data_IF_704223531737
#
_entry.id   IF_704223531737
#
_cell.length_a   1.000
_cell.length_b   1.000
_cell.length_c   1.000
_cell.angle_alpha   90.00
_cell.angle_beta   90.00
_cell.angle_gamma   90.00
#
_symmetry.space_group_name_H-M   'P 1'
#
loop_
_entity.id
_entity.type
_entity.pdbx_description
1 polymer ?
#
# COMPACT_ATOMS: atom_id res chain seq x y z
N UNK A 1 -21.83 7.48 -0.68
CA UNK A 1 -21.43 8.32 0.57
C UNK A 1 -20.10 8.74 0.02
N UNK A 2 -19.25 10.12 1.05
CA UNK A 2 -18.50 10.67 1.00
C UNK A 2 -17.56 10.68 2.10
N UNK A 3 -17.00 10.84 2.49
CA UNK A 3 -15.87 10.80 3.92
C UNK A 3 -15.27 12.22 3.85
N UNK A 4 -15.66 12.97 2.85
CA UNK A 4 -14.87 14.57 3.29
C UNK A 4 -16.51 15.53 2.66
N UNK A 5 -16.16 16.08 3.66
CA UNK A 5 -17.59 17.92 3.51
C UNK A 5 -16.95 18.82 3.63
N UNK A 6 -16.14 19.24 2.61
CA UNK A 6 -15.64 20.27 2.89
C UNK A 6 -14.25 20.28 3.68
N UNK A 7 -14.76 21.37 5.24
CA UNK A 7 -13.01 21.32 6.17
C UNK A 7 -13.64 19.84 7.25
N UNK A 8 -14.56 19.05 6.55
CA UNK A 8 -14.93 17.96 8.03
C UNK A 8 -14.61 16.80 6.79
N UNK A 9 -13.99 15.74 7.72
CA UNK A 9 -13.73 15.00 7.31
C UNK A 9 -13.89 13.09 8.37
N UNK A 10 -14.46 12.13 7.64
CA UNK A 10 -14.92 11.64 8.44
C UNK A 10 -13.99 10.02 8.69
N UNK A 11 -13.69 9.46 9.52
CA UNK A 11 -13.09 8.42 9.79
C UNK A 11 -13.17 7.50 10.88
N UNK A 12 -13.37 5.97 10.28
CA UNK A 12 -13.40 4.77 11.55
C UNK A 12 -14.88 4.79 11.40
N UNK A 13 -15.68 4.81 12.60
CA UNK A 13 -16.79 4.36 12.83
C UNK A 13 -17.95 5.81 13.30
N UNK A 14 -17.05 6.76 12.31
CA UNK A 14 -18.20 7.79 12.35
C UNK A 14 -18.06 7.84 10.82
N UNK A 15 -17.81 7.04 9.81
CA UNK A 15 -17.20 7.04 8.34
C UNK A 15 -18.14 5.97 7.71
N UNK A 16 -18.09 5.02 8.92
CA UNK A 16 -18.88 3.46 8.75
C UNK A 16 -18.65 2.79 9.73
N UNK A 17 -19.99 2.15 9.85
CA UNK A 17 -20.19 0.60 10.96
C UNK A 17 -20.01 -0.91 10.10
N UNK A 18 -18.94 -1.18 10.85
CA UNK A 18 -18.78 -2.61 10.24
C UNK A 18 -19.03 -4.43 11.33
N UNK A 19 -19.39 -4.53 10.60
CA UNK A 19 -20.71 -5.74 11.52
C UNK A 19 -19.20 -6.45 12.88
N UNK A 20 -19.53 -6.72 13.35
CA UNK A 20 -18.43 -7.28 14.29
C UNK A 20 -17.60 -8.32 14.13
N UNK A 21 -18.58 -9.34 13.58
CA UNK A 21 -17.77 -10.60 12.90
C UNK A 21 -17.08 -10.37 12.22
N UNK A 22 -15.55 -10.74 11.90
CA UNK A 22 -14.56 -10.40 11.38
C UNK A 22 -13.44 -9.47 12.01
N UNK A 23 -14.18 -9.06 13.25
CA UNK A 23 -13.16 -8.18 13.92
C UNK A 23 -12.18 -7.23 13.28
N UNK A 24 -12.86 -6.09 12.32
CA UNK A 24 -12.23 -5.25 11.28
C UNK A 24 -12.50 -4.22 11.28
N UNK A 25 -13.51 -3.30 12.47
CA UNK A 25 -14.22 -1.42 12.80
C UNK A 25 -12.49 -1.48 12.84
N UNK A 26 -12.02 -2.03 13.90
CA UNK A 26 -10.56 -1.01 14.35
C UNK A 26 -9.59 -1.17 13.25
N UNK A 27 -9.45 -1.86 12.92
CA UNK A 27 -8.58 -2.19 11.80
C UNK A 27 -8.37 -1.42 10.65
N UNK A 28 -9.62 -1.22 10.07
CA UNK A 28 -9.78 -0.52 9.26
C UNK A 28 -10.85 1.37 9.31
N UNK A 29 -10.76 1.54 10.66
CA UNK A 29 -10.46 3.00 11.10
C UNK A 29 -9.00 3.24 11.42
N UNK A 30 -7.99 2.28 11.55
CA UNK A 30 -6.78 2.95 11.60
C UNK A 30 -6.18 3.23 10.50
N UNK A 31 -6.63 2.38 9.69
CA UNK A 31 -6.32 2.26 8.01
C UNK A 31 -7.17 3.26 7.45
N UNK A 32 -8.06 4.08 7.78
CA UNK A 32 -8.47 5.20 7.23
C UNK A 32 -7.67 6.52 7.99
N UNK A 33 -7.34 6.80 9.14
CA UNK A 33 -6.71 7.45 9.72
C UNK A 33 -5.43 7.79 9.33
N UNK A 34 -4.47 6.47 8.58
CA UNK A 34 -3.43 6.45 8.03
C UNK A 34 -3.74 6.88 6.67
N UNK A 35 -4.55 6.54 5.89
CA UNK A 35 -4.78 7.19 4.81
C UNK A 35 -4.96 8.68 4.34
N UNK A 36 -5.74 9.02 5.55
CA UNK A 36 -5.86 10.42 5.50
C UNK A 36 -4.71 11.16 5.97
N UNK A 37 -3.85 10.81 6.62
CA UNK A 37 -2.89 11.79 7.27
C UNK A 37 -2.20 12.24 7.30
N UNK A 38 -1.23 11.42 5.83
CA UNK A 38 -0.10 12.09 5.04
C UNK A 38 -0.65 12.92 4.15
N UNK A 39 -1.75 12.58 3.92
CA UNK A 39 -2.69 13.17 2.67
C UNK A 39 -2.89 15.28 3.29
N UNK A 40 -3.42 15.04 4.08
CA UNK A 40 -3.51 16.25 4.88
C UNK A 40 -2.42 17.12 5.23
N UNK A 41 -1.08 16.04 5.89
CA UNK A 41 0.29 16.44 6.09
C UNK A 41 0.71 17.47 4.48
N UNK A 42 0.67 16.47 3.38
CA UNK A 42 1.15 17.22 2.54
C UNK A 42 0.30 18.24 1.90
N UNK A 43 -1.06 18.70 2.34
CA UNK A 43 -1.80 19.84 1.63
C UNK A 43 -1.89 20.95 2.73
N UNK A 44 -1.01 20.66 3.87
CA UNK A 44 -1.00 21.44 5.09
C UNK A 44 0.56 22.05 4.56
N UNK A 45 1.54 20.86 4.51
CA UNK A 45 2.81 21.86 4.19
C UNK A 45 2.80 22.29 2.64
N UNK A 46 1.70 22.48 2.09
CA UNK A 46 2.01 22.94 0.55
C UNK A 46 2.43 22.58 -0.67
N UNK A 47 2.26 21.18 0.13
CA UNK A 47 3.25 20.08 -1.46
C UNK A 47 2.07 19.50 -1.62
N UNK A 48 0.83 19.26 -1.63
CA UNK A 48 -0.36 18.69 -2.69
C UNK A 48 -1.33 20.07 -2.55
N UNK A 49 -2.40 20.11 -3.57
CA UNK A 49 -3.84 20.60 -3.43
C UNK A 49 -4.97 19.38 -2.77
N UNK A 50 -5.72 20.77 -2.60
CA UNK A 50 -6.98 20.27 -1.37
C UNK A 50 -7.59 18.91 -1.86
N UNK A 51 -7.55 19.12 -3.45
CA UNK A 51 -8.45 17.98 -3.93
C UNK A 51 -7.54 16.46 -3.57
N UNK A 52 -6.37 16.20 -3.46
CA UNK A 52 -6.30 15.06 -2.95
C UNK A 52 -6.88 14.46 -2.08
N UNK A 53 -7.46 15.33 -1.27
CA UNK A 53 -8.57 14.89 -0.46
C UNK A 53 -9.75 14.02 -0.95
N UNK A 54 -10.12 14.45 -2.37
CA UNK A 54 -11.16 13.19 -2.67
C UNK A 54 -10.53 11.57 -2.75
N UNK A 55 -9.08 11.89 -3.23
CA UNK A 55 -8.73 10.01 -3.13
C UNK A 55 -8.86 9.52 -1.90
N UNK A 56 -8.92 10.01 -0.61
CA UNK A 56 -9.28 9.30 0.69
C UNK A 56 -10.84 9.05 0.68
N UNK A 57 -11.63 9.76 -0.27
CA UNK A 57 -13.17 9.05 -0.44
C UNK A 57 -12.85 7.79 -0.74
N UNK A 58 -12.40 8.02 -2.39
CA UNK A 58 -12.84 7.25 -3.34
C UNK A 58 -11.92 6.05 -3.16
N UNK A 59 -10.87 6.05 -2.34
CA UNK A 59 -9.81 4.57 -1.45
C UNK A 59 -11.17 4.07 -0.94
N UNK A 60 -11.31 4.86 0.50
CA UNK A 60 -11.87 4.07 1.59
C UNK A 60 -13.35 4.12 1.71
N UNK A 61 -13.85 4.57 1.24
CA UNK A 61 -15.34 4.24 0.22
C UNK A 61 -15.81 2.47 0.04
N UNK A 62 -15.11 2.53 -1.10
CA UNK A 62 -14.18 1.34 -1.85
C UNK A 62 -14.17 0.27 -1.01
N UNK A 63 -13.24 0.51 -0.35
CA UNK A 63 -12.81 -1.03 0.90
C UNK A 63 -13.67 -1.18 1.88
N UNK A 64 -14.54 0.40 3.15
CA UNK A 64 -15.31 -0.19 3.58
C UNK A 64 -16.80 -1.19 2.57
N UNK A 65 -17.06 -0.45 1.44
CA UNK A 65 -17.91 -1.06 0.64
C UNK A 65 -17.42 -2.77 0.76
N UNK A 66 -16.31 -3.16 0.40
CA UNK A 66 -16.18 -4.31 -0.15
C UNK A 66 -16.26 -5.21 1.56
N UNK A 67 -15.42 -4.81 2.50
CA UNK A 67 -15.02 -5.54 3.70
C UNK A 67 -16.57 -5.46 4.55
N UNK A 68 -17.74 -4.66 4.40
CA UNK A 68 -19.26 -4.66 4.81
C UNK A 68 -19.81 -5.93 4.43
N UNK A 69 -19.18 -5.97 2.69
CA UNK A 69 -20.28 -7.12 2.43
C UNK A 69 -19.49 -8.22 2.45
N UNK A 70 -18.67 -8.90 3.02
CA UNK A 70 -18.08 -9.78 3.39
C UNK A 70 -17.83 -9.89 5.08
N UNK A 71 -17.73 -9.38 5.34
CA UNK A 71 -18.44 -9.18 6.93
C UNK A 71 -20.13 -9.80 7.24
N UNK A 72 -20.71 -8.87 6.27
CA UNK A 72 -21.79 -9.66 6.51
C UNK A 72 -22.21 -10.88 5.80
N UNK A 73 -21.68 -11.32 4.82
CA UNK A 73 -21.55 -12.69 4.62
C UNK A 73 -21.14 -13.38 6.01
N UNK A 74 -19.70 -13.18 6.31
CA UNK A 74 -19.57 -13.82 7.90
C UNK A 74 -20.77 -13.94 8.82
N UNK A 75 -21.04 -12.69 9.02
CA UNK A 75 -22.12 -12.45 9.89
C UNK A 75 -23.43 -13.58 9.91
N UNK A 76 -23.99 -13.57 8.73
CA UNK A 76 -24.89 -14.69 8.12
C UNK A 76 -24.61 -16.20 8.90
N UNK A 77 -23.02 -16.02 8.26
CA UNK A 77 -23.02 -17.83 8.79
C UNK A 77 -22.87 -17.84 10.07
N UNK A 78 -22.33 -16.82 11.20
CA UNK A 78 -22.04 -17.35 12.82
C UNK A 78 -23.55 -17.21 13.20
N UNK A 79 -24.42 -16.29 12.82
CA UNK A 79 -25.87 -15.58 13.25
C UNK A 79 -26.69 -16.26 12.20
N UNK A 80 -26.91 -17.16 12.12
CA UNK A 80 -28.32 -17.44 10.93
C UNK A 80 -29.57 -16.67 11.25
N UNK A 81 -29.60 -15.98 10.42
CA UNK A 81 -30.90 -15.05 10.37
C UNK A 81 -32.25 -15.88 10.19
N UNK A 82 -32.00 -16.70 9.37
CA UNK A 82 -33.55 -17.27 9.34
C UNK A 82 -33.22 -19.47 9.75
N UNK A 83 -34.54 -19.90 9.52
CA UNK A 83 -34.28 -21.59 9.82
C UNK A 83 -33.55 -22.38 7.82
N UNK A 84 -33.80 -21.39 6.85
CA UNK A 84 -32.83 -22.04 5.82
C UNK A 84 -31.59 -21.46 6.04
N UNK A 85 -31.12 -20.42 6.24
CA UNK A 85 -29.59 -19.59 6.34
C UNK A 85 -29.08 -21.01 7.41
N UNK A 86 -30.16 -21.12 8.50
CA UNK A 86 -29.36 -22.44 9.55
C UNK A 86 -29.12 -23.97 9.00
N UNK A 87 -29.62 -24.28 8.16
CA UNK A 87 -29.89 -25.66 7.73
C UNK A 87 -29.07 -25.32 6.59
N UNK A 88 -28.53 -24.70 5.66
CA UNK A 88 -27.70 -24.07 4.74
C UNK A 88 -26.21 -24.08 5.71
N UNK A 89 -26.44 -23.56 6.90
CA UNK A 89 -25.22 -23.01 7.71
C UNK A 89 -24.40 -25.04 8.01
N UNK A 90 -25.31 -25.97 9.10
CA UNK A 90 -25.08 -27.11 8.90
C UNK A 90 -24.59 -27.99 8.41
N UNK A 91 -25.40 -28.24 6.80
CA UNK A 91 -25.02 -28.58 5.67
C UNK A 91 -23.83 -28.41 5.23
N UNK A 92 -23.21 -26.70 5.12
CA UNK A 92 -22.17 -26.54 4.58
C UNK A 92 -20.68 -27.02 5.68
N UNK A 93 -21.08 -27.07 6.95
CA UNK A 93 -20.77 -27.43 8.39
C UNK A 93 -19.87 -28.80 8.00
N UNK A 94 -21.01 -29.82 7.42
CA UNK A 94 -21.52 -31.09 7.93
C UNK A 94 -20.20 -31.95 6.85
N UNK A 95 -20.58 -31.17 5.52
CA UNK A 95 -19.74 -30.86 3.94
C UNK A 95 -18.55 -30.73 3.88
N UNK A 96 -17.82 -29.33 4.60
CA UNK A 96 -16.85 -29.56 4.69
C UNK A 96 -15.42 -30.17 5.57
N UNK A 97 -15.98 -31.21 6.74
CA UNK A 97 -15.26 -32.14 7.23
C UNK A 97 -15.17 -32.99 6.08
N UNK A 98 -15.95 -33.42 5.27
CA UNK A 98 -15.46 -34.97 4.60
C UNK A 98 -14.95 -34.21 2.95
N UNK A 99 -15.51 -32.91 2.57
CA UNK A 99 -15.22 -32.76 1.15
C UNK A 99 -14.62 -31.08 1.12
N UNK A 100 -13.15 -31.45 0.97
CA UNK A 100 -12.73 -30.12 0.33
C UNK A 100 -13.12 -28.87 0.08
N UNK A 101 -13.50 -29.52 -1.49
CA UNK A 101 -14.06 -28.18 -2.34
C UNK A 101 -15.27 -27.27 -1.63
N UNK A 102 -15.70 -27.65 -0.69
CA UNK A 102 -16.85 -26.99 -0.24
C UNK A 102 -16.31 -26.44 1.12
N UNK A 103 -15.10 -26.10 1.47
CA UNK A 103 -14.53 -25.16 2.66
C UNK A 103 -14.60 -24.01 1.54
N UNK A 104 -14.77 -23.45 0.96
CA UNK A 104 -14.60 -22.64 -0.10
C UNK A 104 -16.33 -22.13 0.24
N UNK A 105 -17.07 -22.48 0.59
CA UNK A 105 -18.35 -21.95 1.34
C UNK A 105 -18.25 -21.23 2.93
N UNK A 106 -17.31 -21.85 3.76
CA UNK A 106 -17.07 -21.48 5.42
C UNK A 106 -15.94 -20.62 4.58
N UNK A 107 -14.82 -20.36 3.98
CA UNK A 107 -13.79 -19.39 3.78
C UNK A 107 -14.34 -18.15 3.40
N UNK A 108 -14.50 -17.07 4.16
CA UNK A 108 -15.05 -16.17 3.92
C UNK A 108 -13.63 -14.96 3.24
N UNK A 109 -13.31 -13.93 2.14
CA UNK A 109 -12.44 -13.34 2.45
C UNK A 109 -11.83 -12.63 3.59
N UNK A 110 -11.65 -12.73 4.22
CA UNK A 110 -11.48 -12.43 6.03
C UNK A 110 -10.28 -10.89 6.32
N UNK A 111 -8.84 -11.82 5.82
CA UNK A 111 -8.08 -10.96 6.09
C UNK A 111 -7.09 -10.62 5.10
N UNK A 112 -7.60 -10.64 3.57
CA UNK A 112 -6.98 -9.76 2.13
C UNK A 112 -6.80 -8.33 2.49
N UNK A 113 -5.61 -7.60 2.58
CA UNK A 113 -5.37 -6.29 2.27
C UNK A 113 -6.29 -6.33 0.80
N UNK A 114 -6.99 -5.01 0.88
CA UNK A 114 -7.40 -4.33 -0.19
C UNK A 114 -6.50 -3.60 -0.90
N UNK A 115 -6.62 -3.80 -2.29
CA UNK A 115 -5.64 -2.94 -3.22
C UNK A 115 -6.37 -1.35 -3.61
N UNK A 116 -5.52 -0.29 -3.87
CA UNK A 116 -5.85 0.82 -4.80
C UNK A 116 -5.38 0.82 -5.78
N UNK A 117 -5.57 0.00 -6.75
CA UNK A 117 -5.59 -0.53 -7.94
C UNK A 117 -5.52 0.66 -9.10
N UNK A 118 -6.98 0.86 -8.79
CA UNK A 118 -8.01 1.83 -9.54
C UNK A 118 -7.94 3.69 -8.88
N UNK A 119 -7.22 3.60 -8.15
CA UNK A 119 -6.76 4.86 -7.27
C UNK A 119 -6.29 5.99 -8.16
N UNK A 120 -6.76 7.11 -8.32
CA UNK A 120 -5.53 7.84 -9.72
C UNK A 120 -4.13 7.83 -8.84
N UNK A 121 -3.93 7.89 -7.41
CA UNK A 121 -2.07 7.84 -7.25
C UNK A 121 -1.84 6.58 -7.45
N UNK A 122 -2.69 5.17 -8.07
CA UNK A 122 -1.42 4.12 -8.44
C UNK A 122 -1.04 4.65 -10.32
N UNK A 123 0.09 4.66 -10.51
CA UNK A 123 0.92 4.33 -11.69
C UNK A 123 1.05 3.46 -12.50
N UNK A 124 0.73 2.41 -13.15
CA UNK A 124 0.93 1.70 -13.90
C UNK A 124 2.33 2.10 -14.92
N UNK A 125 3.55 1.32 -14.96
CA UNK A 125 4.48 1.21 -16.18
C UNK A 125 3.91 0.25 -16.67
N UNK A 126 4.83 0.73 -18.38
CA UNK A 126 4.53 -0.28 -19.41
C UNK A 126 5.03 -1.57 -19.39
N UNK A 127 6.31 -1.60 -18.53
CA UNK A 127 6.98 -3.18 -18.06
C UNK A 127 5.96 -3.59 -16.41
N UNK A 128 5.42 -3.25 -16.66
CA UNK A 128 4.94 -3.97 -14.73
C UNK A 128 4.27 -5.41 -15.69
N UNK A 129 3.93 -5.40 -16.48
CA UNK A 129 4.25 -7.15 -17.41
C UNK A 129 4.70 -8.36 -16.60
N UNK A 130 5.99 -7.53 -16.58
CA UNK A 130 7.74 -8.11 -16.65
C UNK A 130 7.73 -8.92 -15.27
N UNK A 131 6.63 -8.67 -13.76
CA UNK A 131 6.64 -8.91 -12.63
C UNK A 131 5.58 -9.95 -12.66
N UNK A 132 6.54 -11.07 -12.56
CA UNK A 132 5.68 -12.59 -12.00
C UNK A 132 5.33 -12.84 -10.87
N UNK A 133 5.72 -11.26 -10.23
CA UNK A 133 5.68 -11.85 -8.55
C UNK A 133 5.56 -10.57 -7.56
N UNK A 134 4.89 -10.16 -6.55
CA UNK A 134 5.07 -9.11 -5.86
C UNK A 134 4.35 -8.08 -5.41
N UNK A 135 4.34 -7.37 -4.56
CA UNK A 135 3.03 -6.33 -4.72
C UNK A 135 3.09 -5.77 -6.00
N UNK A 136 1.85 -5.20 -6.56
CA UNK A 136 1.80 -4.73 -7.61
C UNK A 136 1.26 -3.34 -7.15
N UNK A 137 0.78 -2.56 -8.01
CA UNK A 137 0.56 -1.16 -8.07
C UNK A 137 -0.65 -0.75 -7.12
N UNK A 138 -0.94 -0.32 -6.36
CA UNK A 138 -1.70 -0.20 -5.53
C UNK A 138 -2.14 -1.33 -4.25
N UNK A 139 -1.21 -2.25 -4.31
CA UNK A 139 -1.20 -3.31 -3.17
C UNK A 139 -0.55 -2.44 -1.98
N UNK A 140 -0.96 -2.68 -0.78
CA UNK A 140 0.36 -3.06 0.54
C UNK A 140 1.55 -3.28 0.14
N UNK A 141 2.69 -2.58 0.66
CA UNK A 141 4.06 -3.32 1.22
C UNK A 141 3.63 -4.67 1.46
N UNK A 142 4.80 -5.62 1.13
CA UNK A 142 5.04 -7.18 1.68
C UNK A 142 5.75 -6.96 2.67
N UNK A 143 5.91 -7.65 3.81
CA UNK A 143 6.56 -7.72 5.10
C UNK A 143 7.53 -9.09 4.22
N UNK A 144 9.13 -9.01 4.52
CA UNK A 144 10.32 -9.62 4.26
C UNK A 144 11.16 -9.53 5.20
N UNK A 145 11.39 -11.23 5.65
CA UNK A 145 12.88 -10.96 6.57
C UNK A 145 13.89 -10.98 5.85
N UNK A 146 14.35 -10.20 6.15
CA UNK A 146 15.92 -9.31 5.91
C UNK A 146 17.04 -10.52 6.85
N UNK A 147 18.39 -10.78 6.49
CA UNK A 147 19.66 -11.29 7.36
C UNK A 147 20.21 -9.37 7.88
N UNK A 148 20.02 -9.07 8.69
CA UNK A 148 20.24 -8.50 9.84
C UNK A 148 21.02 -8.33 10.30
N UNK A 149 22.13 -7.84 11.54
CA UNK A 149 22.55 -7.98 12.47
C UNK A 149 21.92 -6.99 13.89
N UNK A 150 20.45 -6.24 13.29
CA UNK A 150 20.18 -5.94 14.69
C UNK A 150 18.91 -6.73 14.61
N UNK A 151 18.88 -7.74 15.97
CA UNK A 151 17.97 -8.54 16.17
C UNK A 151 16.65 -7.98 16.15
N UNK A 152 16.22 -6.30 16.16
CA UNK A 152 14.98 -5.90 16.71
C UNK A 152 14.30 -4.90 15.15
N UNK A 153 15.49 -5.11 14.67
CA UNK A 153 14.68 -4.71 12.98
C UNK A 153 14.97 -5.82 11.53
N UNK A 154 14.34 -7.36 12.18
CA UNK A 154 14.54 -8.23 10.91
C UNK A 154 13.95 -8.18 10.08
N UNK A 155 13.06 -7.28 10.16
CA UNK A 155 11.88 -6.90 9.08
C UNK A 155 12.03 -5.91 8.20
N UNK A 156 11.71 -6.02 6.65
CA UNK A 156 11.88 -5.01 5.95
C UNK A 156 10.82 -3.75 5.93
N UNK A 157 9.67 -3.93 6.82
CA UNK A 157 9.13 -2.92 7.17
C UNK A 157 9.15 -2.19 8.31
N UNK A 158 9.87 -2.89 9.26
CA UNK A 158 10.96 -1.96 10.79
C UNK A 158 11.44 -0.29 10.10
N UNK A 159 11.95 -0.84 8.74
CA UNK A 159 13.00 0.60 8.24
C UNK A 159 11.86 1.28 7.74
N UNK A 160 10.85 1.19 7.36
CA UNK A 160 9.31 2.03 6.41
C UNK A 160 9.21 3.73 7.63
N UNK A 161 9.01 4.48 7.02
CA UNK A 161 8.50 5.60 8.01
C UNK A 161 7.59 6.56 7.09
N UNK A 162 6.83 7.26 8.32
CA UNK A 162 5.71 7.69 7.10
C UNK A 162 6.13 9.19 6.47
N UNK A 163 6.73 8.65 5.32
CA UNK A 163 6.95 9.45 4.12
C UNK A 163 7.03 8.34 2.80
N UNK A 164 7.63 9.08 1.35
CA UNK A 164 7.48 8.35 0.20
C UNK A 164 8.43 7.79 0.47
N UNK A 165 8.72 6.75 -0.23
CA UNK A 165 10.00 5.60 -0.23
C UNK A 165 10.30 5.31 -1.77
N UNK A 166 11.13 5.14 -2.13
CA UNK A 166 12.11 4.24 -2.85
C UNK A 166 12.89 3.11 -2.96
N UNK A 167 12.22 2.02 -3.29
CA UNK A 167 12.80 1.04 -2.84
C UNK A 167 13.88 0.66 -4.18
N UNK A 168 15.57 0.31 -3.90
CA UNK A 168 16.13 -0.23 -4.72
C UNK A 168 16.15 -1.59 -4.66
N UNK A 169 16.07 -2.38 -5.43
CA UNK A 169 16.44 -3.95 -5.27
C UNK A 169 17.24 -4.61 -6.36
N UNK A 170 18.13 -5.14 -6.01
CA UNK A 170 19.48 -5.58 -6.58
C UNK A 170 20.20 -4.59 -6.85
N UNK A 171 21.58 -5.18 -7.74
CA UNK A 171 23.34 -4.93 -7.48
C UNK A 171 23.64 -3.51 -8.74
N UNK A 172 22.61 -3.21 -9.24
CA UNK A 172 22.49 -2.49 -10.49
C UNK A 172 22.60 -0.91 -10.17
N UNK A 173 23.87 -0.37 -10.25
CA UNK A 173 24.10 0.68 -10.38
C UNK A 173 23.53 1.72 -11.19
N UNK A 174 23.68 1.37 -12.30
CA UNK A 174 22.35 2.40 -13.07
C UNK A 174 21.19 2.47 -12.65
N UNK A 175 20.30 1.77 -12.32
CA UNK A 175 18.94 1.78 -11.26
C UNK A 175 19.12 2.78 -9.92
N UNK A 176 20.25 2.25 -9.16
CA UNK A 176 20.64 3.14 -7.50
C UNK A 176 20.86 4.49 -8.13
N UNK A 177 21.88 4.50 -9.84
CA UNK A 177 21.94 6.07 -9.38
C UNK A 177 21.04 7.15 -9.89
N UNK A 178 20.07 6.33 -10.68
CA UNK A 178 19.19 6.95 -11.21
C UNK A 178 17.87 7.81 -10.46
N UNK A 179 17.67 6.05 -9.40
CA UNK A 179 16.73 6.60 -8.04
C UNK A 179 17.33 7.79 -7.08
N UNK A 180 18.73 7.92 -7.05
CA UNK A 180 19.53 8.23 -5.86
C UNK A 180 19.08 10.27 -6.73
N UNK A 181 19.57 9.87 -7.94
CA UNK A 181 19.11 11.12 -8.96
C UNK A 181 17.80 12.00 -8.56
N UNK A 182 16.93 11.33 -8.40
CA UNK A 182 15.50 11.64 -8.54
C UNK A 182 15.44 12.00 -6.94
N UNK A 183 15.33 11.33 -6.10
CA UNK A 183 15.19 11.55 -4.51
C UNK A 183 15.78 12.42 -3.95
N UNK A 184 17.02 13.17 -4.78
CA UNK A 184 17.90 14.03 -4.15
C UNK A 184 17.11 15.40 -5.29
N UNK A 185 16.56 15.01 -5.82
CA UNK A 185 16.15 16.51 -6.92
C UNK A 185 14.74 16.53 -5.83
N UNK A 186 13.93 15.78 -5.34
CA UNK A 186 12.91 15.40 -5.07
C UNK A 186 13.03 16.37 -3.75
N UNK A 187 13.86 15.74 -2.63
CA UNK A 187 14.66 16.50 -1.60
C UNK A 187 14.91 17.90 -1.32
N UNK A 188 15.61 18.14 -2.53
CA UNK A 188 15.90 19.95 -3.06
C UNK A 188 14.54 20.95 -3.22
N UNK A 189 13.87 19.68 -3.49
CA UNK A 189 12.86 20.71 -3.90
C UNK A 189 11.54 20.63 -2.07
N UNK A 190 12.25 20.11 -1.35
CA UNK A 190 11.46 20.28 0.06
C UNK A 190 10.54 19.16 0.03
N UNK A 191 10.53 18.32 -0.18
CA UNK A 191 10.07 17.11 0.29
C UNK A 191 10.76 15.91 0.93
N UNK A 192 10.00 15.67 1.36
CA UNK A 192 10.31 14.35 2.38
C UNK A 192 10.44 12.66 1.66
N UNK A 193 11.66 12.94 1.20
CA UNK A 193 11.56 11.02 0.35
C UNK A 193 12.69 10.37 0.70
N UNK A 194 12.45 9.07 1.00
CA UNK A 194 13.89 8.22 1.64
C UNK A 194 14.18 7.05 0.27
N UNK A 195 15.44 6.63 0.47
CA UNK A 195 16.05 6.17 -0.53
C UNK A 195 16.40 5.07 0.54
N UNK A 196 15.96 4.02 0.11
CA UNK A 196 16.28 2.51 0.74
C UNK A 196 16.87 1.45 -0.37
N UNK A 197 18.31 0.82 -0.36
CA UNK A 197 19.07 -0.36 -1.10
C UNK A 197 18.87 -1.68 -0.41
N UNK A 198 18.17 -3.13 -1.22
CA UNK A 198 18.21 -3.83 -1.13
C UNK A 198 18.78 -4.60 -1.76
N UNK A 199 19.73 -5.45 -1.32
CA UNK A 199 21.11 -5.96 -2.03
C UNK A 199 21.60 -7.26 -1.38
N UNK A 200 21.80 -8.01 -2.23
CA UNK A 200 22.84 -9.29 -2.37
C UNK A 200 24.50 -9.35 -1.86
N UNK A 201 24.88 -8.29 -2.37
CA UNK A 201 26.37 -8.31 -2.36
C UNK A 201 27.18 -7.87 -1.33
N UNK A 202 26.35 -6.82 -0.27
CA UNK A 202 26.49 -6.88 1.23
C UNK A 202 27.66 -5.39 1.11
N UNK A 203 27.18 -4.76 -0.03
CA UNK A 203 27.69 -3.48 -0.55
C UNK A 203 26.92 -2.14 0.17
N UNK A 204 27.52 -1.28 0.88
CA UNK A 204 26.00 -0.44 1.02
C UNK A 204 26.49 0.77 0.02
N UNK A 205 25.44 1.36 -0.70
CA UNK A 205 25.83 2.42 -1.67
C UNK A 205 25.63 3.32 -0.86
N UNK A 206 26.05 4.44 -1.71
CA UNK A 206 25.98 5.81 -1.39
C UNK A 206 25.29 6.55 -1.33
N UNK A 207 24.56 7.43 -0.69
CA UNK A 207 23.17 7.97 -0.47
C UNK A 207 21.85 7.48 0.12
N UNK A 208 22.54 6.15 0.40
CA UNK A 208 21.09 5.30 0.93
C UNK A 208 21.01 5.69 2.16
N UNK A 209 19.32 5.92 2.97
CA UNK A 209 18.97 6.25 3.85
C UNK A 209 18.81 4.90 5.26
N UNK A 210 18.66 3.91 4.53
CA UNK A 210 18.99 2.70 4.94
C UNK A 210 19.53 1.59 4.14
N UNK A 211 20.59 0.49 3.82
CA UNK A 211 20.95 -0.58 3.38
C UNK A 211 20.28 -1.36 4.25
N UNK A 212 19.77 -2.96 3.26
CA UNK A 212 18.96 -3.91 3.71
C UNK A 212 19.98 -5.10 3.27
N UNK A 213 20.50 -5.77 3.68
CA UNK A 213 21.54 -6.87 3.25
C UNK A 213 20.59 -8.03 3.46
N UNK A 214 20.28 -8.62 1.94
CA UNK A 214 19.03 -9.49 1.27
C UNK A 214 20.28 -11.08 0.37
N UNK A 215 20.94 -11.43 1.51
CA UNK A 215 22.04 -12.42 0.71
C UNK A 215 21.49 -13.65 0.04
N UNK A 216 20.27 -14.16 0.55
CA UNK A 216 19.62 -15.21 0.14
C UNK A 216 18.32 -14.58 -0.65
N UNK A 217 18.15 -13.68 -1.31
CA UNK A 217 17.10 -12.73 -2.19
C UNK A 217 16.14 -13.37 -1.65
N UNK A 218 15.61 -13.30 -0.60
CA UNK A 218 14.51 -14.03 -0.30
C UNK A 218 13.36 -12.50 -0.49
N UNK A 219 13.92 -11.47 0.14
CA UNK A 219 12.90 -10.06 0.15
C UNK A 219 12.95 -9.72 -1.93
N UNK A 220 13.69 -9.88 -2.11
CA UNK A 220 13.87 -9.96 -3.83
C UNK A 220 12.82 -10.82 -4.58
N UNK A 221 12.53 -11.95 -4.28
CA UNK A 221 11.95 -13.06 -4.62
C UNK A 221 10.55 -12.91 -4.27
N UNK A 222 10.05 -12.07 -2.71
CA UNK A 222 9.23 -11.85 -2.59
C UNK A 222 8.17 -10.79 -2.92
N UNK A 223 8.88 -9.88 -3.87
CA UNK A 223 9.19 -8.58 -4.23
C UNK A 223 8.80 -8.56 -5.72
N UNK A 224 8.85 -9.45 -6.20
CA UNK A 224 9.64 -10.04 -7.69
C UNK A 224 10.36 -9.59 -8.53
N UNK A 225 11.33 -8.98 -7.18
CA UNK A 225 12.54 -8.21 -8.10
C UNK A 225 13.85 -8.72 -8.60
N UNK A 226 13.48 -9.92 -9.26
CA UNK A 226 14.23 -11.07 -9.61
C UNK A 226 15.14 -9.73 -10.74
N UNK A 227 16.50 -10.10 -11.05
CA UNK A 227 17.27 -9.22 -11.78
C UNK A 227 17.28 -7.71 -11.89
N UNK A 228 16.81 -7.19 -10.16
CA UNK A 228 16.36 -5.75 -9.97
C UNK A 228 15.23 -5.31 -10.04
N UNK A 229 15.12 -4.41 -9.23
CA UNK A 229 13.88 -3.83 -9.68
C UNK A 229 13.58 -1.97 -8.39
N UNK A 230 12.62 -1.47 -9.12
CA UNK A 230 12.29 -0.17 -8.38
C UNK A 230 10.97 0.10 -8.08
N UNK A 231 10.75 0.35 -6.66
CA UNK A 231 8.96 0.35 -6.08
C UNK A 231 9.12 2.04 -5.88
N UNK A 232 8.23 2.29 -5.70
CA UNK A 232 7.78 3.58 -5.30
C UNK A 232 6.52 3.63 -4.23
N UNK A 233 6.76 3.61 -2.81
CA UNK A 233 5.63 3.48 -1.74
C UNK A 233 5.22 5.06 -1.64
N UNK A 234 4.52 4.90 -1.52
CA UNK A 234 3.48 6.29 -0.61
C UNK A 234 3.33 6.32 0.62
N UNK A 235 3.35 7.07 1.45
CA UNK A 235 3.64 7.47 2.71
C UNK A 235 2.48 6.39 3.59
N UNK A 236 1.81 6.00 3.04
CA UNK A 236 0.60 4.87 4.06
C UNK A 236 1.07 3.59 3.30
N UNK A 237 2.27 3.56 2.93
CA UNK A 237 2.94 2.02 2.69
C UNK A 237 2.48 1.17 1.53
N UNK A 238 1.28 1.95 0.95
CA UNK A 238 0.99 1.17 -0.89
C UNK A 238 1.99 1.68 -2.33
N UNK A 239 2.13 0.82 -2.89
CA UNK A 239 2.80 0.72 -3.94
C UNK A 239 2.17 1.74 -4.69
N UNK A 240 2.77 2.94 -4.80
CA UNK A 240 2.50 4.08 -6.11
C UNK A 240 2.61 3.38 -7.59
N UNK A 241 3.90 3.13 -7.60
CA UNK A 241 4.18 2.26 -9.21
C UNK A 241 5.52 1.38 -8.86
N UNK A 242 5.87 0.64 -9.52
CA UNK A 242 7.25 -0.26 -9.84
C UNK A 242 7.61 -0.23 -11.16
N UNK A 243 8.76 -0.70 -11.38
CA UNK A 243 9.30 -0.91 -12.48
C UNK A 243 10.57 -1.93 -12.97
N UNK A 244 11.15 -2.43 -13.78
CA UNK A 244 12.10 -3.47 -13.86
C UNK A 244 13.77 -2.49 -14.27
N UNK A 245 14.60 -3.20 -14.62
CA UNK A 245 15.95 -2.05 -15.58
C UNK A 245 15.36 -2.20 -16.97
N UNK A 246 15.69 -0.92 -17.83
CA UNK A 246 15.51 -0.81 -19.01
C UNK A 246 13.92 0.28 -19.32
N UNK A 247 13.50 0.51 -18.25
CA UNK A 247 11.83 1.41 -18.13
C UNK A 247 12.51 2.65 -17.94
N UNK A 248 11.49 3.63 -18.77
CA UNK A 248 12.00 5.13 -18.83
C UNK A 248 11.29 6.10 -17.51
N UNK A 249 10.56 4.72 -16.35
CA UNK A 249 9.87 5.37 -15.36
C UNK A 249 10.66 6.50 -14.33
N UNK A 250 10.60 6.98 -13.69
CA UNK A 250 11.36 7.93 -12.72
C UNK A 250 10.24 8.20 -11.48
N UNK A 251 11.31 8.13 -10.34
CA UNK A 251 10.40 8.14 -9.23
C UNK A 251 10.25 9.94 -9.11
N UNK A 252 10.89 10.50 -8.96
CA UNK A 252 10.69 11.63 -9.55
C UNK A 252 9.20 11.76 -10.12
N UNK A 253 8.89 11.62 -11.36
CA UNK A 253 7.62 11.80 -11.91
C UNK A 253 6.61 11.44 -10.79
N UNK A 254 6.62 9.56 -11.21
CA UNK A 254 5.72 9.56 -10.12
C UNK A 254 5.55 9.75 -8.86
N UNK A 255 6.27 10.43 -7.76
CA UNK A 255 5.68 10.95 -6.63
C UNK A 255 5.00 12.23 -6.78
N UNK A 256 5.83 13.48 -7.53
CA UNK A 256 4.96 14.61 -8.38
C UNK A 256 3.70 14.27 -9.44
N UNK A 257 3.68 13.19 -9.72
CA UNK A 257 1.90 13.00 -10.00
C UNK A 257 1.28 13.00 -9.22
N UNK A 258 1.46 12.01 -7.74
CA UNK A 258 0.64 11.57 -7.16
C UNK A 258 0.53 12.70 -6.00
N UNK A 259 1.40 13.37 -5.68
CA UNK A 259 1.04 14.86 -5.49
C UNK A 259 0.32 15.82 -5.69
N UNK A 260 0.30 15.91 -7.48
CA UNK A 260 -0.27 16.85 -7.66
C UNK A 260 -1.82 15.95 -8.43
N UNK A 261 -2.47 15.21 -8.45
CA UNK A 261 -3.27 14.44 -8.37
C UNK A 261 -4.39 15.94 -7.87
N UNK A 262 -4.24 16.18 -6.58
CA UNK A 262 -5.15 17.12 -6.14
C UNK A 262 -5.12 19.08 -6.66
N UNK A 263 -4.89 18.74 -7.85
CA UNK A 263 -4.11 20.31 -8.39
C UNK A 263 -2.69 20.56 -7.68
N UNK A 264 -2.77 21.40 -8.21
CA UNK A 264 -0.89 22.48 -8.34
C UNK A 264 -1.68 23.27 -6.91
N UNK A 265 -0.58 23.30 -5.66
CA UNK A 265 -1.21 24.38 -5.34
C UNK A 265 -0.66 25.48 -5.90
N UNK A 266 -1.31 26.43 -6.46
CA UNK A 266 -0.97 27.94 -7.22
C UNK A 266 -0.09 28.74 -5.95
N UNK A 267 1.13 28.72 -6.95
CA UNK A 267 2.02 30.04 -6.33
C UNK A 267 1.02 31.00 -5.51
N UNK A 268 0.76 31.18 -4.06
CA UNK A 268 0.43 32.48 -3.81
C UNK A 268 1.25 33.57 -4.72
N UNK A 269 1.10 34.00 -5.81
CA UNK A 269 1.69 35.83 -5.84
C UNK A 269 1.83 36.32 -4.74
N UNK A 270 2.24 36.99 -3.79
CA UNK A 270 2.79 37.82 -2.90
C UNK A 270 2.22 39.01 -3.58
N UNK A 271 0.75 39.41 -2.61
CA UNK A 271 0.62 40.96 -2.64
C UNK A 271 0.35 41.51 -1.35
#
# INVERSE_FOLDING_TARGET
ASYNHGRVLYCGDAAHLLPVFGVRGLNTGVQDSINLAWKLAAIVHGQAGAGLLDTYTSERVADAREICFEAGRSTRMMAPPTRGFHIMQRAALSLSLNHEYTRGLLHWRTSHPIDYASSALTVLDEGDGRFQAGPRPGAPARNARLDTQDPHTPFLLDYFQPAFQVLVFGDDESLWNAAREDVLSLRGQGLTVRLLSIRSDGVQPEGADAFLHDPQGNAQALWGADGGAVYVLRPDQHVASRWKPGSAARAAHIIKHVLSVGGLVHEHEGK
#
